data_IF_127335507540
#
_entry.id   IF_127335507540
#
_cell.length_a   1.000
_cell.length_b   1.000
_cell.length_c   1.000
_cell.angle_alpha   90.00
_cell.angle_beta   90.00
_cell.angle_gamma   90.00
#
_symmetry.space_group_name_H-M   'P 1'
#
loop_
_entity.id
_entity.type
_entity.pdbx_description
1 polymer ?
#
# COMPACT_ATOMS: atom_id res chain seq x y z
N UNK A 1 -12.36 2.52 -21.40
CA UNK A 1 -11.85 3.07 -19.53
C UNK A 1 -10.78 3.92 -19.49
N UNK A 2 -10.42 4.36 -19.14
CA UNK A 2 -8.86 5.17 -18.89
C UNK A 2 -8.48 4.43 -17.80
N UNK A 3 -6.99 4.06 -17.77
CA UNK A 3 -6.57 2.98 -16.33
C UNK A 3 -6.11 4.44 -15.80
N UNK A 4 -6.40 4.73 -14.65
CA UNK A 4 -6.34 5.54 -13.73
C UNK A 4 -4.43 5.95 -13.43
N UNK A 5 -4.09 7.07 -14.12
CA UNK A 5 -2.37 7.36 -14.06
C UNK A 5 -2.23 8.03 -12.71
N UNK A 6 -1.37 6.98 -11.87
CA UNK A 6 -0.56 7.31 -10.98
C UNK A 6 -0.29 8.41 -10.48
N UNK A 7 0.14 9.25 -11.59
CA UNK A 7 -0.25 10.97 -11.03
C UNK A 7 -1.87 11.78 -10.99
N UNK A 8 -2.68 11.06 -11.64
CA UNK A 8 -3.92 11.35 -10.73
C UNK A 8 -4.04 11.08 -9.38
N UNK A 9 -3.96 9.76 -9.05
CA UNK A 9 -3.91 9.26 -7.94
C UNK A 9 -2.99 10.19 -6.49
N UNK A 10 -2.04 10.38 -7.00
CA UNK A 10 -1.31 11.15 -6.13
C UNK A 10 -1.92 12.45 -5.72
N UNK A 11 -2.25 13.06 -6.92
CA UNK A 11 -2.63 14.60 -6.81
C UNK A 11 -4.22 14.64 -6.02
N UNK A 12 -4.78 13.47 -6.08
CA UNK A 12 -6.28 13.55 -5.18
C UNK A 12 -5.72 13.14 -4.06
N UNK A 13 -4.88 12.33 -3.47
CA UNK A 13 -4.42 12.24 -2.04
C UNK A 13 -4.09 13.69 -1.54
N UNK A 14 -3.05 14.07 -2.03
CA UNK A 14 -2.65 15.22 -1.80
C UNK A 14 -3.87 16.35 -1.33
N UNK A 15 -4.82 16.46 -2.62
CA UNK A 15 -5.99 17.33 -2.37
C UNK A 15 -6.88 17.01 -1.14
N UNK A 16 -7.16 15.59 -0.85
CA UNK A 16 -7.76 14.81 0.22
C UNK A 16 -6.67 15.42 1.65
N UNK A 17 -5.27 15.14 1.53
CA UNK A 17 -5.04 15.80 2.90
C UNK A 17 -5.25 17.43 3.33
N UNK A 18 -4.95 18.33 2.08
CA UNK A 18 -4.95 19.25 2.34
C UNK A 18 -6.46 19.59 2.87
N UNK A 19 -7.73 19.20 2.36
CA UNK A 19 -8.90 19.07 2.82
C UNK A 19 -9.32 18.86 4.26
N UNK A 20 -8.42 17.65 4.76
CA UNK A 20 -8.99 17.18 6.28
C UNK A 20 -8.00 17.89 7.21
N UNK A 21 -6.39 18.46 6.82
CA UNK A 21 -5.91 19.25 7.35
C UNK A 21 -6.02 20.65 7.44
N UNK A 22 -6.40 21.39 7.00
CA UNK A 22 -7.20 22.90 6.51
C UNK A 22 -6.01 23.31 6.00
N UNK A 23 -4.72 23.25 5.22
CA UNK A 23 -3.72 23.75 4.90
C UNK A 23 -4.08 24.33 3.36
N UNK A 24 -3.50 25.49 2.86
CA UNK A 24 -3.46 26.02 1.64
C UNK A 24 -2.43 24.83 0.84
N UNK A 25 -0.94 24.58 1.51
CA UNK A 25 -0.28 23.44 0.58
C UNK A 25 0.47 22.57 1.47
N UNK A 26 0.96 21.74 0.75
CA UNK A 26 1.59 20.68 1.39
C UNK A 26 2.80 21.19 2.27
N UNK A 27 3.60 21.84 1.65
CA UNK A 27 4.63 22.78 2.57
C UNK A 27 4.23 23.49 3.80
N UNK A 28 3.18 23.39 3.62
CA UNK A 28 2.75 24.64 4.93
C UNK A 28 2.62 23.41 6.30
N UNK A 29 2.42 22.22 5.92
CA UNK A 29 2.15 20.99 7.06
C UNK A 29 3.66 20.94 7.65
N UNK A 30 3.50 21.27 8.95
CA UNK A 30 4.69 20.85 9.77
C UNK A 30 5.22 19.53 9.98
N UNK A 31 5.80 18.67 9.45
CA UNK A 31 6.02 16.84 9.28
C UNK A 31 7.31 17.42 9.70
N UNK A 32 7.35 16.33 10.87
CA UNK A 32 8.49 16.46 11.38
C UNK A 32 9.63 15.82 10.95
N UNK A 33 10.83 15.89 11.51
CA UNK A 33 12.19 15.60 10.65
C UNK A 33 12.09 14.50 10.35
N UNK A 34 11.60 13.73 11.51
CA UNK A 34 11.59 11.81 11.76
C UNK A 34 11.26 11.39 10.48
N UNK A 35 9.70 12.17 10.38
CA UNK A 35 9.04 11.38 8.86
C UNK A 35 9.68 11.77 7.73
N UNK A 36 10.19 12.93 7.62
CA UNK A 36 10.28 13.76 6.75
C UNK A 36 11.36 12.66 6.03
N UNK A 37 12.33 12.49 7.00
CA UNK A 37 13.82 11.72 6.78
C UNK A 37 13.63 10.05 6.34
N UNK A 38 12.42 9.60 6.98
CA UNK A 38 12.06 8.15 6.60
C UNK A 38 11.41 8.49 5.29
N UNK A 39 10.52 9.49 4.88
CA UNK A 39 9.83 9.52 3.54
C UNK A 39 11.06 9.35 2.52
N UNK A 40 11.88 10.82 2.39
CA UNK A 40 12.40 10.57 1.39
C UNK A 40 13.97 9.45 1.29
N UNK A 41 13.79 8.67 2.31
CA UNK A 41 14.74 7.63 2.29
C UNK A 41 14.17 6.68 1.49
N UNK A 42 12.46 6.23 1.63
CA UNK A 42 11.60 5.37 0.98
C UNK A 42 11.48 5.35 -0.38
N UNK A 43 11.38 7.23 -0.70
CA UNK A 43 11.25 7.33 -2.29
C UNK A 43 12.95 7.62 -2.59
N UNK A 44 13.55 7.08 -2.15
CA UNK A 44 14.90 6.75 -2.68
C UNK A 44 15.95 8.06 -2.46
N UNK A 45 15.75 9.46 -2.00
CA UNK A 45 16.52 10.12 -2.03
C UNK A 45 17.13 9.60 -0.51
N UNK A 46 18.60 9.15 -0.69
CA UNK A 46 18.84 8.16 0.68
C UNK A 46 20.19 9.30 0.85
N UNK A 47 20.29 10.90 0.80
CA UNK A 47 21.32 11.34 0.96
C UNK A 47 20.59 12.61 1.24
N UNK A 48 20.07 12.82 2.57
CA UNK A 48 19.77 14.36 2.54
C UNK A 48 19.99 14.42 4.51
N UNK A 49 20.95 13.35 5.13
CA UNK A 49 21.40 13.93 5.86
C UNK A 49 22.12 15.53 5.96
N UNK A 50 21.81 16.30 7.02
CA UNK A 50 22.50 17.49 7.16
C UNK A 50 24.25 17.40 7.49
N UNK A 51 24.97 16.82 7.62
CA UNK A 51 26.32 16.80 7.25
C UNK A 51 26.98 16.53 6.08
N UNK A 52 27.24 17.73 5.40
CA UNK A 52 28.03 17.91 4.41
C UNK A 52 27.57 17.44 2.78
N UNK A 53 27.31 18.18 1.91
CA UNK A 53 27.89 18.38 0.41
C UNK A 53 26.35 17.89 -0.18
N UNK A 54 25.15 18.66 -0.41
CA UNK A 54 24.64 18.46 -2.07
C UNK A 54 25.66 18.43 -3.19
N UNK A 55 25.96 17.77 -4.07
CA UNK A 55 26.09 17.90 -5.64
C UNK A 55 25.40 17.27 -6.04
N UNK A 56 24.12 17.77 -6.43
CA UNK A 56 23.53 18.65 -7.83
C UNK A 56 23.20 19.64 -7.62
N UNK A 57 23.11 20.90 -7.60
CA UNK A 57 22.58 22.35 -7.46
C UNK A 57 21.79 22.15 -7.02
N UNK A 58 22.01 23.35 -5.58
CA UNK A 58 20.92 24.27 -5.09
C UNK A 58 20.35 23.28 -3.59
N UNK A 59 20.13 23.78 -2.66
CA UNK A 59 19.54 23.62 -1.33
C UNK A 59 18.42 23.24 -1.55
N UNK A 60 18.06 22.29 -1.07
CA UNK A 60 16.84 21.75 -1.64
C UNK A 60 15.55 21.82 0.05
N UNK A 61 15.24 22.99 -0.04
CA UNK A 61 14.68 23.43 0.79
C UNK A 61 13.35 22.04 1.59
N UNK A 62 13.05 21.53 2.40
CA UNK A 62 12.64 20.51 3.06
C UNK A 62 11.03 20.00 2.79
N UNK A 63 10.39 21.95 2.68
CA UNK A 63 8.89 22.14 1.91
C UNK A 63 8.95 22.23 0.59
N UNK A 64 10.11 22.82 -0.18
CA UNK A 64 9.96 22.67 -2.10
C UNK A 64 10.11 20.97 -2.25
N UNK A 65 10.37 20.46 -1.51
CA UNK A 65 10.84 18.63 -1.65
C UNK A 65 9.12 18.50 -1.62
N UNK A 66 8.58 18.60 -0.57
CA UNK A 66 7.43 17.97 -0.21
C UNK A 66 6.47 18.49 -1.23
N UNK A 67 6.66 19.75 -1.69
CA UNK A 67 5.23 20.28 -2.59
C UNK A 67 6.09 19.64 -3.58
N UNK A 68 7.47 19.63 -4.54
CA UNK A 68 7.59 18.77 -5.52
C UNK A 68 7.02 17.57 -5.61
N UNK A 69 7.18 16.50 -4.40
CA UNK A 69 6.32 15.36 -4.28
C UNK A 69 4.98 14.79 -4.15
N UNK A 70 4.25 15.98 -4.23
CA UNK A 70 2.80 16.37 -4.48
C UNK A 70 2.50 16.83 -5.89
N UNK A 71 3.36 17.61 -6.12
CA UNK A 71 2.95 18.33 -7.37
C UNK A 71 3.06 17.99 -9.07
N UNK A 72 3.26 16.36 -8.22
CA UNK A 72 3.31 15.63 -9.92
C UNK A 72 4.53 15.80 -10.33
N UNK A 73 5.28 16.40 -9.89
CA UNK A 73 6.69 17.25 -10.57
C UNK A 73 8.06 16.61 -10.19
N UNK A 74 7.62 15.30 -10.86
CA UNK A 74 8.63 13.42 -10.51
C UNK A 74 8.73 12.75 -11.71
N UNK A 75 9.76 12.02 -11.58
CA UNK A 75 9.55 10.96 -12.88
C UNK A 75 8.32 10.03 -12.43
N UNK A 76 7.88 9.71 -13.62
CA UNK A 76 7.06 8.29 -13.57
C UNK A 76 7.53 7.14 -12.50
N UNK A 77 9.19 6.85 -12.49
CA UNK A 77 9.82 5.87 -11.52
C UNK A 77 9.45 6.51 -9.85
N UNK A 78 9.03 7.24 -9.52
CA UNK A 78 9.16 8.12 -8.50
C UNK A 78 7.64 7.49 -7.20
N UNK A 79 6.73 7.66 -8.43
CA UNK A 79 5.16 7.53 -8.14
C UNK A 79 5.20 5.86 -7.56
N UNK A 80 5.94 5.24 -8.21
CA UNK A 80 6.03 3.60 -8.17
C UNK A 80 6.46 3.57 -6.99
N UNK A 81 7.25 4.74 -5.84
CA UNK A 81 7.63 3.87 -5.08
C UNK A 81 7.06 4.45 -3.47
N UNK A 82 6.04 5.29 -3.68
CA UNK A 82 4.55 5.31 -2.96
C UNK A 82 4.52 4.17 -2.34
N UNK A 83 4.76 3.12 -0.81
CA UNK A 83 4.62 2.02 -0.42
C UNK A 83 3.17 2.26 0.15
N UNK A 84 2.98 0.82 1.00
CA UNK A 84 1.56 0.75 2.19
C UNK A 84 2.00 1.74 3.37
N UNK A 85 3.30 1.35 3.51
CA UNK A 85 4.41 2.07 4.55
C UNK A 85 4.65 3.60 4.95
N UNK A 86 4.41 3.97 3.85
CA UNK A 86 4.92 5.42 3.48
C UNK A 86 3.25 5.80 3.80
N UNK A 87 2.37 5.34 3.33
CA UNK A 87 1.14 6.31 3.52
C UNK A 87 1.04 5.71 5.10
N UNK A 88 0.57 4.48 5.63
CA UNK A 88 0.39 4.59 7.10
C UNK A 88 1.62 5.23 7.93
N UNK A 89 2.63 5.66 8.01
CA UNK A 89 3.00 6.90 8.31
C UNK A 89 2.96 7.91 8.05
N UNK A 90 2.50 8.32 7.04
CA UNK A 90 1.86 9.82 6.90
C UNK A 90 -0.01 10.10 7.31
N UNK A 91 -0.24 9.03 7.05
CA UNK A 91 -1.43 8.55 8.22
C UNK A 91 -1.58 9.09 9.84
N UNK A 92 -0.11 8.64 10.44
CA UNK A 92 0.23 8.71 11.57
C UNK A 92 0.31 10.10 11.86
N UNK A 93 1.53 10.38 11.10
CA UNK A 93 1.73 11.93 10.83
C UNK A 93 1.16 12.98 11.43
N UNK A 94 0.09 12.92 10.26
CA UNK A 94 -1.15 13.60 10.39
C UNK A 94 -2.35 13.40 10.81
N UNK A 95 -2.72 12.60 11.88
CA UNK A 95 -3.60 12.40 12.52
C UNK A 95 -4.87 11.74 11.75
N UNK A 96 -5.07 11.56 10.59
CA UNK A 96 -5.66 11.46 9.48
C UNK A 96 -5.82 9.71 8.81
N UNK A 97 -7.29 9.15 9.04
CA UNK A 97 -7.14 8.12 8.86
C UNK A 97 -6.61 7.73 7.38
N UNK A 98 -6.31 6.45 6.89
CA UNK A 98 -5.73 6.02 6.06
C UNK A 98 -6.44 6.28 4.48
N UNK A 99 -8.13 5.84 5.01
CA UNK A 99 -8.77 5.94 4.21
C UNK A 99 -9.22 7.15 3.61
N UNK A 100 -9.30 7.88 4.50
CA UNK A 100 -9.28 9.73 4.01
C UNK A 100 -8.20 10.29 3.41
N UNK A 101 -6.73 10.04 2.89
CA UNK A 101 -6.03 9.84 2.61
C UNK A 101 -6.25 9.16 1.06
N UNK A 102 -6.48 8.44 1.15
CA UNK A 102 -6.85 7.34 0.01
C UNK A 102 -7.73 7.71 -1.07
N UNK A 103 -9.07 8.02 -0.58
CA UNK A 103 -10.25 7.96 -0.92
C UNK A 103 -10.93 9.11 -0.98
N UNK A 104 -10.50 9.89 0.15
CA UNK A 104 -10.98 11.45 0.79
C UNK A 104 -12.44 11.27 1.66
N UNK A 105 -12.86 9.81 2.18
CA UNK A 105 -14.14 9.49 2.78
C UNK A 105 -13.23 8.89 3.65
N UNK A 106 -13.92 8.24 4.81
CA UNK A 106 -13.53 7.11 6.01
C UNK A 106 -15.02 6.12 6.26
N UNK A 107 -16.06 6.56 5.02
CA UNK A 107 -17.03 5.61 5.04
C UNK A 107 -16.77 4.51 4.18
N UNK A 108 -16.95 3.50 5.15
CA UNK A 108 -16.46 1.94 4.64
C UNK A 108 -17.16 1.34 3.07
N UNK A 109 -18.61 2.06 3.30
CA UNK A 109 -19.90 1.57 2.18
C UNK A 109 -19.19 2.24 0.77
N UNK A 110 -18.66 3.35 1.08
CA UNK A 110 -18.44 4.35 -0.11
C UNK A 110 -17.63 3.83 -0.77
N UNK A 111 -16.19 3.52 0.10
CA UNK A 111 -15.06 2.92 -0.69
C UNK A 111 -15.20 1.67 -1.24
N UNK A 112 -16.08 0.83 -0.37
CA UNK A 112 -16.67 -0.52 -0.70
C UNK A 112 -17.62 -0.39 -2.55
N UNK A 113 -18.13 0.33 -2.19
CA UNK A 113 -18.59 0.47 -3.86
C UNK A 113 -17.82 1.18 -5.09
N UNK A 114 -17.13 2.25 -4.27
CA UNK A 114 -15.72 2.75 -5.13
C UNK A 114 -15.20 1.27 -5.57
N UNK A 115 -14.38 0.53 -4.81
CA UNK A 115 -13.58 -0.35 -5.05
C UNK A 115 -14.42 -1.19 -5.95
N UNK A 116 -15.37 -1.84 -5.69
CA UNK A 116 -16.39 -2.72 -6.65
C UNK A 116 -16.71 -2.03 -7.88
N UNK A 117 -17.50 -0.88 -8.23
CA UNK A 117 -17.00 -0.52 -9.48
C UNK A 117 -15.95 -0.62 -10.04
N UNK A 118 -14.68 0.29 -9.81
CA UNK A 118 -13.73 -0.15 -10.67
C UNK A 118 -12.59 -0.72 -10.32
N UNK A 119 -13.20 -2.13 -9.85
CA UNK A 119 -11.66 -3.10 -9.38
C UNK A 119 -10.94 -3.49 -10.21
N UNK A 120 -11.61 -3.65 -12.08
CA UNK A 120 -10.55 -4.09 -12.69
C UNK A 120 -9.51 -2.83 -13.05
N UNK A 121 -9.78 -2.07 -12.96
CA UNK A 121 -9.50 -0.75 -13.29
C UNK A 121 -8.61 0.04 -12.10
N UNK A 122 -9.12 -0.46 -10.68
CA UNK A 122 -8.00 0.08 -9.84
C UNK A 122 -6.81 0.34 -9.58
N UNK A 123 -6.31 1.55 -9.36
CA UNK A 123 -4.83 2.06 -9.07
C UNK A 123 -4.01 1.46 -8.12
N UNK A 124 -2.73 1.20 -8.39
CA UNK A 124 -1.65 0.56 -7.65
C UNK A 124 -2.23 0.86 -6.14
N UNK A 125 -2.23 1.82 -5.75
CA UNK A 125 -2.71 2.02 -4.25
C UNK A 125 -3.55 1.69 -3.74
N UNK A 126 -5.09 1.82 -4.89
CA UNK A 126 -6.19 1.14 -4.31
C UNK A 126 -6.12 -0.55 -3.93
N UNK A 127 -5.38 -1.03 -4.81
CA UNK A 127 -5.39 -2.64 -4.61
C UNK A 127 -4.35 -2.90 -3.96
N UNK A 128 -3.12 -2.02 -3.49
CA UNK A 128 -2.39 -2.43 -2.34
C UNK A 128 -3.42 -1.89 -1.10
N UNK A 129 -4.38 -1.16 -0.32
CA UNK A 129 -4.73 -1.10 0.44
C UNK A 129 -5.98 -2.05 0.31
N UNK A 130 -6.04 -2.63 -0.65
CA UNK A 130 -7.93 -3.88 -0.62
C UNK A 130 -6.95 -5.32 0.14
N UNK A 131 -5.46 -5.26 -0.88
CA UNK A 131 -5.27 -6.65 -0.21
C UNK A 131 -4.44 -6.34 1.24
N UNK A 132 -4.26 -5.12 1.73
CA UNK A 132 -3.80 -5.37 3.06
C UNK A 132 -5.14 -5.38 3.86
N UNK A 133 -5.57 -4.86 4.01
CA UNK A 133 -7.42 -5.03 3.98
C UNK A 133 -7.86 -6.48 4.34
N UNK A 134 -7.78 -7.25 3.23
CA UNK A 134 -8.34 -8.54 2.88
C UNK A 134 -7.12 -8.94 4.09
N UNK A 135 -5.96 -9.22 4.15
CA UNK A 135 -5.13 -9.82 4.59
C UNK A 135 -5.33 -9.78 6.20
N UNK A 136 -5.17 -8.24 6.85
CA UNK A 136 -5.23 -8.10 8.08
C UNK A 136 -6.97 -8.64 8.43
N UNK A 137 -8.13 -8.53 7.84
CA UNK A 137 -9.42 -8.82 8.19
C UNK A 137 -9.78 -10.57 7.63
N UNK A 138 -8.63 -11.36 7.18
CA UNK A 138 -9.15 -12.41 6.74
C UNK A 138 -10.65 -12.84 6.36
N UNK A 139 -11.11 -11.81 5.21
CA UNK A 139 -12.93 -11.39 5.13
C UNK A 139 -12.82 -12.46 4.32
N UNK A 140 -12.13 -12.69 3.35
CA UNK A 140 -11.83 -13.69 1.78
C UNK A 140 -12.20 -15.00 2.63
N UNK A 141 -11.09 -15.00 3.19
CA UNK A 141 -11.22 -16.63 3.80
C UNK A 141 -11.89 -16.96 4.66
N UNK A 142 -12.83 -16.09 5.52
CA UNK A 142 -14.13 -16.43 6.48
C UNK A 142 -15.32 -17.32 5.74
N UNK A 143 -15.13 -15.78 4.67
CA UNK A 143 -16.14 -15.88 3.06
C UNK A 143 -16.28 -17.64 2.84
N UNK A 144 -14.71 -18.07 2.36
CA UNK A 144 -14.38 -18.86 1.74
C UNK A 144 -14.99 -20.45 2.27
N UNK A 145 -14.07 -20.34 3.49
CA UNK A 145 -14.81 -21.38 4.92
C UNK A 145 -16.21 -21.41 5.34
N UNK A 146 -17.17 -20.08 5.28
CA UNK A 146 -18.23 -20.75 5.57
C UNK A 146 -19.03 -21.09 4.11
N UNK A 147 -18.77 -20.39 2.96
CA UNK A 147 -19.05 -21.26 1.79
C UNK A 147 -18.86 -22.66 1.46
N UNK A 148 -17.60 -23.26 2.05
CA UNK A 148 -17.27 -24.88 1.88
C UNK A 148 -17.93 -25.36 3.05
N UNK A 149 -18.82 -24.71 4.16
CA UNK A 149 -19.25 -25.53 5.16
C UNK A 149 -20.85 -26.37 4.20
N UNK A 150 -21.20 -25.74 2.94
CA UNK A 150 -22.13 -26.56 2.40
C UNK A 150 -22.11 -26.80 1.11
N UNK A 151 -20.87 -26.48 0.32
CA UNK A 151 -20.84 -26.64 -0.74
C UNK A 151 -19.06 -27.65 -1.28
N UNK A 152 -18.96 -29.14 -1.79
CA UNK A 152 -17.24 -29.24 -2.36
C UNK A 152 -16.50 -28.31 -2.75
N UNK A 153 -15.55 -28.29 -2.34
CA UNK A 153 -14.13 -27.40 -3.11
C UNK A 153 -14.84 -27.31 -5.00
N UNK A 154 -15.18 -28.78 -5.13
CA UNK A 154 -15.19 -29.05 -6.55
C UNK A 154 -16.25 -27.61 -6.98
N UNK A 155 -17.46 -28.11 -6.53
CA UNK A 155 -18.60 -27.24 -6.67
C UNK A 155 -18.60 -25.55 -6.33
N UNK A 156 -17.91 -24.86 -5.45
CA UNK A 156 -17.72 -23.95 -4.34
C UNK A 156 -16.70 -23.03 -5.84
N UNK A 157 -15.73 -23.75 -6.36
CA UNK A 157 -15.13 -23.10 -7.66
C UNK A 157 -15.45 -23.32 -9.09
N UNK A 158 -16.38 -24.02 -9.43
CA UNK A 158 -17.27 -24.09 -10.44
C UNK A 158 -18.27 -22.86 -10.57
N UNK A 159 -19.04 -22.75 -9.21
CA UNK A 159 -19.96 -21.80 -8.87
C UNK A 159 -19.61 -20.12 -8.71
N UNK A 160 -18.44 -19.97 -7.91
CA UNK A 160 -17.89 -19.04 -7.92
C UNK A 160 -16.58 -18.50 -9.27
N UNK A 161 -16.59 -19.70 -10.05
CA UNK A 161 -15.60 -18.97 -11.42
C UNK A 161 -13.90 -19.12 -11.15
N UNK A 162 -13.56 -19.92 -10.17
CA UNK A 162 -12.25 -20.21 -9.71
C UNK A 162 -11.95 -21.16 -9.92
N UNK A 163 -10.31 -21.30 -9.71
CA UNK A 163 -9.70 -22.81 -9.88
C UNK A 163 -9.69 -23.60 -8.42
N UNK A 164 -9.87 -24.84 -8.53
CA UNK A 164 -9.85 -25.63 -7.76
C UNK A 164 -8.82 -25.19 -6.62
N UNK A 165 -7.94 -24.92 -6.71
CA UNK A 165 -6.49 -25.08 -6.17
C UNK A 165 -6.43 -23.37 -5.53
N UNK A 166 -7.06 -22.37 -6.13
CA UNK A 166 -7.40 -21.27 -5.65
C UNK A 166 -8.60 -21.50 -3.95
N UNK A 167 -9.61 -21.84 -4.06
CA UNK A 167 -10.31 -22.55 -3.51
C UNK A 167 -9.37 -23.45 -2.23
N UNK A 168 -9.09 -24.10 -2.77
CA UNK A 168 -8.32 -24.91 -1.42
C UNK A 168 -6.75 -23.97 -0.73
N UNK A 169 -6.75 -23.23 -1.58
CA UNK A 169 -5.36 -22.21 -0.46
C UNK A 169 -6.26 -21.69 0.09
N UNK A 170 -7.81 -20.86 -0.16
CA UNK A 170 -8.23 -20.02 1.17
C UNK A 170 -8.71 -20.67 2.33
N UNK A 171 -8.93 -22.21 2.10
CA UNK A 171 -9.31 -23.29 2.92
C UNK A 171 -8.10 -23.44 4.08
N UNK A 172 -6.53 -23.28 3.80
CA UNK A 172 -5.49 -24.16 4.04
C UNK A 172 -4.42 -22.69 4.59
N UNK A 173 -5.05 -21.56 4.81
CA UNK A 173 -4.19 -20.13 4.85
C UNK A 173 -4.11 -20.39 6.38
N UNK A 174 -2.73 -21.00 6.37
CA UNK A 174 -2.13 -20.21 7.77
C UNK A 174 -1.78 -18.59 8.07
N UNK A 175 -1.52 -18.04 9.26
CA UNK A 175 -1.79 -16.69 9.73
C UNK A 175 -1.26 -15.84 8.87
N UNK A 176 -0.04 -16.43 7.95
CA UNK A 176 0.77 -15.08 7.24
C UNK A 176 0.28 -15.49 5.37
N UNK A 177 -0.18 -16.23 5.09
CA UNK A 177 -0.94 -16.84 3.91
C UNK A 177 -1.86 -16.15 3.55
N UNK A 178 -1.68 -14.92 2.42
CA UNK A 178 -3.37 -14.68 2.32
C UNK A 178 -3.22 -14.67 0.81
N UNK A 179 -4.47 -16.06 0.27
CA UNK A 179 -4.71 -16.20 -1.05
C UNK A 179 -4.56 -14.73 -1.69
N UNK A 180 -4.37 -15.11 -3.36
CA UNK A 180 -4.32 -13.88 -4.22
C UNK A 180 -5.63 -13.45 -4.12
N UNK A 181 -6.35 -11.83 -4.19
CA UNK A 181 -7.83 -11.25 -4.93
C UNK A 181 -7.50 -12.19 -6.03
N UNK A 182 -8.71 -12.33 -6.18
CA UNK A 182 -9.35 -12.44 -7.38
C UNK A 182 -9.40 -11.65 -8.41
N UNK A 183 -8.76 -11.95 -9.76
CA UNK A 183 -8.57 -11.21 -10.85
C UNK A 183 -9.39 -10.37 -11.71
N UNK A 184 -10.85 -10.62 -11.39
CA UNK A 184 -12.20 -10.45 -12.19
C UNK A 184 -13.20 -10.30 -11.28
N UNK A 185 -13.75 -9.01 -11.28
CA UNK A 185 -15.10 -8.66 -10.50
C UNK A 185 -15.92 -9.59 -10.11
N UNK A 186 -16.25 -10.58 -11.27
CA UNK A 186 -17.26 -11.79 -11.56
C UNK A 186 -17.32 -12.47 -10.38
N UNK A 187 -15.89 -12.58 -9.92
CA UNK A 187 -15.93 -13.25 -8.74
C UNK A 187 -16.45 -13.01 -7.91
N UNK A 188 -16.76 -11.76 -7.31
CA UNK A 188 -17.28 -11.54 -5.98
C UNK A 188 -18.80 -11.56 -6.69
N UNK A 189 -19.57 -10.78 -7.67
CA UNK A 189 -20.60 -11.31 -8.07
C UNK A 189 -21.28 -12.50 -7.30
N UNK A 190 -20.43 -13.77 -7.76
CA UNK A 190 -20.67 -15.21 -8.00
C UNK A 190 -21.15 -15.26 -6.33
N UNK A 191 -19.88 -14.74 -5.39
CA UNK A 191 -20.04 -15.01 -4.27
C UNK A 191 -21.44 -14.54 -3.05
N UNK A 192 -21.28 -13.31 -3.90
CA UNK A 192 -22.49 -12.26 -3.55
C UNK A 192 -23.62 -12.64 -3.72
N UNK A 193 -24.16 -13.42 -4.94
CA UNK A 193 -24.94 -14.37 -4.99
C UNK A 193 -25.54 -15.00 -4.71
N UNK A 194 -24.49 -16.13 -3.95
CA UNK A 194 -24.67 -17.43 -3.28
C UNK A 194 -24.88 -17.21 -1.72
N UNK A 195 -24.30 -16.10 -1.10
CA UNK A 195 -24.79 -15.60 0.11
C UNK A 195 -26.04 -14.59 0.28
N UNK A 196 -26.69 -13.98 -1.04
CA UNK A 196 -27.83 -13.39 -0.75
C UNK A 196 -27.51 -11.84 -0.40
N UNK A 197 -26.26 -11.57 -0.68
CA UNK A 197 -25.78 -9.89 -0.42
C UNK A 197 -25.62 -8.97 -1.66
N UNK A 198 -24.98 -8.26 -1.25
CA UNK A 198 -24.50 -7.02 -2.62
C UNK A 198 -22.70 -7.17 -3.10
N UNK A 199 -22.45 -7.13 -3.72
CA UNK A 199 -21.11 -7.26 -4.21
C UNK A 199 -19.94 -6.71 -3.60
N UNK A 200 -20.18 -5.92 -3.10
CA UNK A 200 -19.36 -4.36 -2.54
C UNK A 200 -19.37 -4.83 -0.79
N UNK A 201 -20.34 -5.54 -0.52
CA UNK A 201 -20.49 -5.47 1.03
C UNK A 201 -19.19 -6.94 1.02
N UNK A 202 -18.92 -7.81 0.27
CA UNK A 202 -17.43 -8.25 0.52
C UNK A 202 -16.27 -7.49 0.18
N UNK A 203 -16.03 -6.52 -0.30
CA UNK A 203 -14.94 -5.45 -0.24
C UNK A 203 -14.91 -4.87 1.10
N UNK A 204 -15.88 -4.50 1.61
CA UNK A 204 -16.05 -3.34 2.63
C UNK A 204 -15.36 -3.89 3.70
N UNK A 205 -14.28 -2.89 3.85
CA UNK A 205 -13.53 -2.94 5.40
C UNK A 205 -13.77 -2.19 6.79
N UNK A 206 -13.60 -2.99 7.93
CA UNK A 206 -13.88 -2.23 8.71
C UNK A 206 -13.19 -0.88 8.93
N UNK A 207 -13.66 0.64 9.03
CA UNK A 207 -13.69 1.90 9.27
C UNK A 207 -12.12 1.96 9.98
N UNK A 208 -12.50 1.53 11.34
CA UNK A 208 -11.35 1.65 12.34
C UNK A 208 -9.87 0.10 12.23
N UNK A 209 -9.58 0.24 10.89
CA UNK A 209 -7.98 -0.32 10.97
C UNK A 209 -7.46 0.57 12.19
N UNK A 210 -7.64 -0.03 13.40
CA UNK A 210 -6.27 0.54 13.99
C UNK A 210 -4.87 0.69 13.33
N UNK A 211 -3.93 1.46 13.11
CA UNK A 211 -2.93 1.27 13.25
C UNK A 211 -2.14 0.46 14.68
N UNK A 212 -1.42 -0.27 13.60
CA UNK A 212 -1.09 -1.25 14.78
C UNK A 212 -0.19 -0.27 15.76
N UNK A 213 -0.60 -0.41 16.77
CA UNK A 213 0.04 0.20 17.70
C UNK A 213 1.48 -1.09 17.55
N UNK A 214 2.77 -0.77 17.27
CA UNK A 214 3.42 -1.27 17.79
C UNK A 214 4.16 -2.08 16.71
N UNK A 215 3.62 -2.89 16.17
CA UNK A 215 3.96 -4.43 15.51
C UNK A 215 4.51 -4.18 14.36
N UNK A 216 4.79 -2.90 13.77
CA UNK A 216 5.48 -2.53 12.11
C UNK A 216 6.81 -1.46 12.84
N UNK A 217 7.17 -1.53 13.68
CA UNK A 217 8.12 -1.04 13.88
C UNK A 217 9.63 -1.45 14.55
N UNK A 218 9.15 -3.01 14.74
CA UNK A 218 10.06 -4.07 15.00
C UNK A 218 10.58 -5.16 14.19
N UNK A 219 9.77 -5.13 13.27
CA UNK A 219 10.52 -6.27 11.61
C UNK A 219 11.24 -5.68 10.77
N UNK A 220 11.39 -3.99 10.77
CA UNK A 220 12.54 -3.65 10.28
C UNK A 220 14.00 -3.00 10.79
N UNK A 221 14.34 -3.03 11.83
CA UNK A 221 15.78 -3.08 12.61
C UNK A 221 16.21 -4.22 12.33
N UNK A 222 17.27 -3.49 11.51
CA UNK A 222 18.59 -4.28 10.83
C UNK A 222 18.95 -5.36 11.31
N UNK A 223 17.91 -6.76 10.45
CA UNK A 223 18.45 -8.00 10.37
C UNK A 223 18.89 -8.40 8.92
N UNK A 224 18.89 -7.27 8.25
CA UNK A 224 19.18 -7.52 6.51
C UNK A 224 20.06 -6.68 5.63
N UNK A 225 21.09 -5.99 6.48
CA UNK A 225 21.68 -5.01 6.52
C UNK A 225 22.89 -5.64 6.95
N UNK A 226 23.16 -6.38 7.89
CA UNK A 226 24.49 -7.06 7.84
C UNK A 226 24.92 -8.36 7.34
N UNK A 227 23.93 -8.82 6.17
CA UNK A 227 24.43 -10.07 5.65
C UNK A 227 24.70 -9.48 4.08
N UNK A 228 24.49 -8.01 3.44
CA UNK A 228 24.79 -7.40 2.83
C UNK A 228 26.24 -6.63 2.22
N UNK A 229 26.62 -6.52 3.84
CA UNK A 229 27.74 -5.73 4.23
C UNK A 229 28.78 -6.34 4.15
N UNK A 230 28.46 -8.12 4.99
CA UNK A 230 29.49 -8.83 4.49
C UNK A 230 29.91 -9.14 2.96
N UNK A 231 29.21 -9.69 2.17
CA UNK A 231 29.02 -9.84 1.20
C UNK A 231 29.90 -8.82 -0.39
N UNK A 232 30.01 -7.62 0.14
CA UNK A 232 30.38 -6.62 -0.36
C UNK A 232 31.84 -6.49 -0.02
N UNK A 233 32.31 -6.80 1.09
CA UNK A 233 33.50 -6.70 1.73
C UNK A 233 33.88 -7.61 1.68
N UNK A 234 33.65 -9.04 0.93
CA UNK A 234 34.38 -10.15 0.64
C UNK A 234 34.54 -9.70 -1.22
N UNK A 235 33.76 -9.32 -1.85
CA UNK A 235 33.95 -8.66 -3.35
C UNK A 235 35.10 -7.16 -3.73
N UNK A 236 35.87 -6.72 -2.33
CA UNK A 236 36.40 -5.73 -2.40
C UNK A 236 38.14 -6.17 -2.26
N UNK A 237 38.29 -7.32 -1.83
CA UNK A 237 39.68 -7.96 -1.70
C UNK A 237 40.05 -9.00 -2.95
N UNK A 238 39.65 -8.62 -4.05
CA UNK A 238 40.38 -8.68 -5.20
C UNK A 238 41.13 -8.34 -6.64
N UNK A 239 41.84 -7.00 -6.70
CA UNK A 239 42.61 -6.94 -7.11
C UNK A 239 43.66 -5.25 -6.60
N UNK A 240 44.63 -5.83 -5.99
CA UNK A 240 45.60 -5.12 -5.86
C UNK A 240 47.20 -5.45 -5.98
N UNK A 241 47.01 -6.35 -6.75
CA UNK A 241 48.64 -7.06 -7.04
C UNK A 241 49.43 -6.93 -8.55
N UNK A 242 48.47 -5.73 -9.43
CA UNK A 242 49.23 -5.46 -10.79
C UNK A 242 49.34 -3.69 -10.66
N UNK A 243 50.16 -2.86 -9.84
CA UNK A 243 50.51 -1.54 -9.93
C UNK A 243 51.49 -1.21 -9.16
N UNK A 244 52.70 -1.80 -9.69
CA UNK A 244 53.98 -1.76 -9.15
C UNK A 244 55.18 -2.71 -9.21
#
# INVERSE_FOLDING_TARGET
MTKINSKLMITRMRDNILTKTGYSSMSDIPFSDDFISYFLNHMGYKYLEDTETYHTTGKVNKNYLMDRLWDGKYSTTMTNRITFSVLVKLALELNISLEDIIYGTDDSVEIAKYNYDNYENLSKINRIYLVENFKRTKKLNRIFIKLLTYNSIRELAEKVGLGRQSIANYKNLDDNSFGTLPRKREVFDNIAMILNIEPYEILEAPVNILLPENDFLEEYTDSNIQSNVSALDKSLKLNTKDYK
#
